data_IF_202656671257
#
_entry.id   IF_202656671257
#
_cell.length_a   1.000
_cell.length_b   1.000
_cell.length_c   1.000
_cell.angle_alpha   90.00
_cell.angle_beta   90.00
_cell.angle_gamma   90.00
#
_symmetry.space_group_name_H-M   'P 1'
#
loop_
_entity.id
_entity.type
_entity.pdbx_description
1 polymer ?
#
# COMPACT_ATOMS: atom_id res chain seq x y z
N UNK A 1 -10.32 -32.56 28.91
CA UNK A 1 -8.80 -31.92 28.51
C UNK A 1 -9.39 -30.16 29.11
N UNK A 2 -8.79 -30.05 30.17
CA UNK A 2 -8.61 -28.44 30.37
C UNK A 2 -7.70 -27.86 30.09
N UNK A 3 -8.29 -26.77 28.88
CA UNK A 3 -6.95 -26.10 28.21
C UNK A 3 -6.67 -24.87 29.18
N UNK A 4 -5.57 -24.82 29.30
CA UNK A 4 -4.80 -23.78 30.60
C UNK A 4 -5.55 -22.19 29.35
N UNK A 5 -6.11 -21.33 30.41
CA UNK A 5 -6.59 -20.24 30.40
C UNK A 5 -4.99 -19.87 30.01
N UNK A 6 -4.69 -19.07 29.13
CA UNK A 6 -3.51 -18.33 28.83
C UNK A 6 -3.68 -17.35 27.94
N UNK A 7 -3.03 -15.71 27.50
CA UNK A 7 -2.95 -14.96 26.25
C UNK A 7 -2.04 -15.71 25.69
N UNK A 8 -1.80 -15.90 23.90
CA UNK A 8 -0.81 -15.94 22.91
C UNK A 8 -0.90 -14.73 22.29
N UNK A 9 0.16 -14.36 22.11
CA UNK A 9 0.90 -13.42 21.13
C UNK A 9 1.65 -13.87 20.16
N UNK A 10 -0.04 -13.40 18.65
CA UNK A 10 0.91 -13.87 17.32
C UNK A 10 1.49 -12.63 16.53
N UNK A 11 2.15 -12.78 16.21
CA UNK A 11 2.76 -12.26 15.20
C UNK A 11 2.96 -12.52 13.59
N UNK A 12 2.54 -11.07 12.71
CA UNK A 12 2.52 -11.30 10.91
C UNK A 12 3.10 -10.13 10.79
N UNK A 13 3.89 -10.50 9.39
CA UNK A 13 4.32 -8.97 8.28
C UNK A 13 3.85 -9.29 7.24
N UNK A 14 2.85 -7.93 7.10
CA UNK A 14 2.10 -7.47 5.91
C UNK A 14 2.37 -6.18 5.23
N UNK A 15 2.77 -6.24 3.89
CA UNK A 15 2.92 -5.03 3.33
C UNK A 15 2.00 -4.77 2.20
N UNK A 16 0.87 -3.89 2.86
CA UNK A 16 -0.37 -3.16 2.61
C UNK A 16 -0.01 -2.48 0.98
N UNK A 17 -0.89 -1.97 0.36
CA UNK A 17 -0.89 -0.81 -0.84
C UNK A 17 -1.88 0.03 0.35
N UNK A 18 -1.61 1.45 -0.56
CA UNK A 18 -1.99 2.68 0.32
C UNK A 18 -3.50 2.39 0.42
N UNK A 19 -4.29 2.88 1.29
CA UNK A 19 -6.24 2.89 1.47
C UNK A 19 -6.08 2.45 2.97
N UNK A 20 -7.67 2.48 3.18
CA UNK A 20 -7.97 2.00 4.13
C UNK A 20 -8.48 0.58 3.90
N UNK A 21 -7.80 -0.75 4.99
CA UNK A 21 -8.03 -2.16 4.48
C UNK A 21 -9.25 -2.65 6.15
N UNK A 22 -9.80 -3.37 6.17
CA UNK A 22 -10.55 -4.02 6.62
C UNK A 22 -9.75 -5.40 7.01
N UNK A 23 -9.52 -5.62 8.21
CA UNK A 23 -8.61 -6.66 8.90
C UNK A 23 -9.50 -7.63 9.49
N UNK A 24 -10.09 -8.64 9.58
CA UNK A 24 -10.58 -9.80 10.44
C UNK A 24 -9.73 -10.34 11.02
N UNK A 25 -9.47 -10.75 12.46
CA UNK A 25 -9.19 -11.94 12.81
C UNK A 25 -9.97 -12.81 13.02
N UNK A 26 -9.59 -14.16 12.89
CA UNK A 26 -10.70 -15.41 13.40
C UNK A 26 -9.88 -16.55 13.71
N UNK A 27 -10.77 -16.61 15.21
CA UNK A 27 -9.94 -17.74 15.72
C UNK A 27 -10.96 -18.90 16.03
N UNK A 28 -10.31 -20.28 16.05
CA UNK A 28 -11.17 -21.16 15.44
C UNK A 28 -11.92 -21.62 14.37
N UNK A 29 -11.48 -21.42 13.30
CA UNK A 29 -12.12 -20.80 11.86
C UNK A 29 -12.52 -22.22 11.08
N UNK A 30 -12.55 -23.29 12.08
CA UNK A 30 -13.00 -24.65 11.59
C UNK A 30 -14.49 -25.13 12.40
N UNK A 31 -14.58 -24.11 13.54
CA UNK A 31 -15.06 -24.39 14.90
C UNK A 31 -15.19 -26.09 15.87
N UNK A 32 -13.75 -26.34 15.23
CA UNK A 32 -13.64 -27.86 15.74
C UNK A 32 -13.63 -27.89 17.38
N UNK A 33 -13.06 -26.85 17.98
CA UNK A 33 -12.92 -26.08 19.38
C UNK A 33 -14.27 -25.73 20.01
N UNK A 34 -14.82 -26.64 20.86
CA UNK A 34 -15.71 -26.55 21.99
C UNK A 34 -15.19 -25.73 22.92
N UNK A 35 -15.95 -24.40 22.70
CA UNK A 35 -16.06 -23.08 23.50
C UNK A 35 -17.26 -22.72 23.80
N UNK A 36 -16.74 -21.75 25.19
CA UNK A 36 -18.41 -21.53 26.06
C UNK A 36 -18.85 -20.44 24.87
N UNK A 37 -18.78 -19.67 24.46
CA UNK A 37 -18.82 -18.73 23.62
C UNK A 37 -18.04 -18.93 22.21
N UNK A 38 -19.00 -19.23 21.12
CA UNK A 38 -18.62 -19.58 19.69
C UNK A 38 -18.67 -18.25 19.16
N UNK A 39 -19.49 -17.10 19.76
CA UNK A 39 -19.29 -15.42 19.01
C UNK A 39 -18.43 -14.82 18.66
N UNK A 40 -17.54 -14.87 19.89
CA UNK A 40 -16.19 -13.83 20.36
C UNK A 40 -14.95 -14.52 19.07
N UNK A 41 -15.27 -15.34 18.35
CA UNK A 41 -13.88 -15.67 17.44
C UNK A 41 -13.73 -14.62 16.43
N UNK A 42 -14.37 -13.80 16.20
CA UNK A 42 -14.33 -12.77 15.41
C UNK A 42 -14.27 -11.27 15.77
N UNK A 43 -12.37 -10.74 15.46
CA UNK A 43 -12.21 -9.58 15.54
C UNK A 43 -12.34 -8.44 14.15
N UNK A 44 -12.62 -7.40 13.92
CA UNK A 44 -12.43 -7.05 13.16
C UNK A 44 -12.15 -5.05 13.29
N UNK A 45 -11.18 -5.08 12.58
CA UNK A 45 -10.48 -3.19 12.47
C UNK A 45 -10.33 -2.82 11.27
N UNK A 46 -10.34 -1.06 11.41
CA UNK A 46 -10.02 -0.74 10.15
C UNK A 46 -8.48 -0.35 10.27
N UNK A 47 -7.42 -0.62 9.10
CA UNK A 47 -6.39 -0.04 9.33
C UNK A 47 -6.34 1.06 7.94
N UNK A 48 -5.56 2.10 8.15
CA UNK A 48 -5.38 3.07 7.31
C UNK A 48 -4.26 3.05 6.74
N UNK A 49 -3.79 2.82 6.03
CA UNK A 49 -2.09 2.96 5.18
C UNK A 49 -1.83 4.21 4.56
N UNK A 50 -0.82 4.85 4.63
CA UNK A 50 -0.38 5.97 4.16
C UNK A 50 0.78 5.86 2.92
N UNK A 51 1.10 6.83 1.94
CA UNK A 51 1.96 6.89 1.19
C UNK A 51 3.02 7.50 2.11
N UNK A 52 4.15 6.99 1.98
CA UNK A 52 5.18 8.00 1.96
C UNK A 52 5.62 9.04 1.73
N UNK A 53 5.60 10.18 2.33
CA UNK A 53 5.57 11.32 1.48
C UNK A 53 6.91 11.46 0.56
N UNK A 54 8.00 10.72 0.51
CA UNK A 54 9.01 10.89 -0.29
C UNK A 54 8.92 10.05 -1.45
N UNK A 55 8.25 9.20 -1.38
CA UNK A 55 7.42 8.49 -2.98
C UNK A 55 7.04 9.86 -3.21
N UNK A 56 6.22 10.36 -2.74
CA UNK A 56 5.43 11.37 -3.90
C UNK A 56 6.10 12.62 -4.17
N UNK A 57 6.82 12.79 -3.53
CA UNK A 57 8.27 13.78 -3.83
C UNK A 57 9.01 13.22 -4.79
N UNK A 58 9.36 11.83 -4.79
CA UNK A 58 10.16 11.52 -6.09
C UNK A 58 9.48 10.77 -7.27
N UNK A 59 8.18 10.77 -7.38
CA UNK A 59 6.92 10.35 -8.52
C UNK A 59 7.16 12.20 -8.84
N UNK A 60 6.63 12.88 -8.31
CA UNK A 60 6.73 14.03 -9.11
C UNK A 60 7.91 14.93 -9.14
N UNK A 61 8.94 14.79 -8.55
CA UNK A 61 10.46 15.43 -9.14
C UNK A 61 10.80 14.35 -10.41
N UNK A 62 10.30 13.33 -10.86
CA UNK A 62 10.35 12.23 -12.25
C UNK A 62 9.36 12.63 -12.95
N UNK A 63 8.50 12.82 -12.83
CA UNK A 63 7.64 13.46 -14.00
C UNK A 63 8.07 15.18 -14.06
N UNK A 64 8.21 15.67 -13.27
CA UNK A 64 9.07 17.38 -13.68
C UNK A 64 9.87 16.89 -14.79
N UNK A 65 11.31 15.96 -14.24
CA UNK A 65 12.65 15.61 -15.37
C UNK A 65 12.00 15.55 -16.44
N UNK A 66 11.13 14.80 -16.52
CA UNK A 66 10.36 14.12 -18.13
C UNK A 66 9.94 14.93 -18.61
N UNK A 67 8.82 15.79 -17.88
CA UNK A 67 8.49 17.46 -19.03
C UNK A 67 9.47 17.83 -19.52
N UNK A 68 10.20 18.43 -18.48
CA UNK A 68 11.45 19.57 -18.91
C UNK A 68 12.39 18.64 -20.09
N UNK A 69 12.65 17.64 -20.20
CA UNK A 69 13.19 16.79 -21.23
C UNK A 69 12.55 16.61 -22.67
N UNK A 70 11.10 16.76 -22.65
CA UNK A 70 10.10 16.87 -23.55
C UNK A 70 10.25 18.02 -24.16
N UNK A 71 10.22 18.95 -23.47
CA UNK A 71 10.27 20.35 -23.65
C UNK A 71 11.42 20.90 -24.39
N UNK A 72 12.86 20.45 -24.27
CA UNK A 72 13.82 20.91 -24.30
C UNK A 72 14.24 20.40 -25.90
N UNK A 73 13.72 18.35 -26.19
CA UNK A 73 13.26 17.85 -26.99
C UNK A 73 12.86 18.89 -27.84
N UNK A 74 11.62 19.18 -28.03
CA UNK A 74 10.35 20.36 -28.60
C UNK A 74 11.51 21.29 -29.11
N UNK A 75 11.92 22.21 -28.40
CA UNK A 75 12.78 23.19 -28.27
C UNK A 75 13.93 22.91 -29.45
N UNK A 76 14.71 22.13 -29.47
CA UNK A 76 15.70 21.50 -30.26
C UNK A 76 15.01 21.00 -31.62
N UNK A 77 14.12 20.76 -31.85
CA UNK A 77 13.41 19.98 -32.85
C UNK A 77 13.00 21.49 -33.81
N UNK A 78 12.53 22.38 -32.93
CA UNK A 78 12.09 23.76 -33.34
C UNK A 78 13.49 24.66 -34.22
N UNK A 79 14.32 24.86 -33.56
CA UNK A 79 15.40 25.24 -33.86
C UNK A 79 16.06 24.37 -35.13
N UNK A 80 16.23 23.09 -35.70
CA UNK A 80 16.81 22.32 -36.92
C UNK A 80 15.62 22.65 -37.48
N UNK A 81 14.78 23.05 -37.66
CA UNK A 81 13.64 23.04 -38.60
C UNK A 81 13.82 24.83 -39.04
N UNK A 82 14.12 25.73 -38.25
CA UNK A 82 14.33 27.16 -38.29
C UNK A 82 15.44 26.87 -39.60
N UNK A 83 16.94 26.38 -38.97
CA UNK A 83 18.24 26.27 -39.72
C UNK A 83 18.43 25.90 -40.87
N UNK A 84 17.19 24.89 -41.50
CA UNK A 84 16.99 24.14 -42.38
C UNK A 84 16.15 24.83 -43.63
N UNK A 85 15.90 26.36 -43.38
CA UNK A 85 15.39 26.83 -44.52
C UNK A 85 15.65 28.29 -44.80
N UNK A 86 16.81 28.14 -44.23
CA UNK A 86 18.25 29.79 -44.58
C UNK A 86 18.53 29.10 -46.51
#
# INVERSE_FOLDING_TARGET
MRISEGTYIISFNWRALEGTHNLTILANLEGDIAEEDTGNNSYSMDVTVYIAKWKVIVIVLMTLVIVLALLMYKFKLRRGKSLSIS
#
